data_IF_981008147703
#
_entry.id   IF_981008147703
#
_cell.length_a   1.000
_cell.length_b   1.000
_cell.length_c   1.000
_cell.angle_alpha   90.00
_cell.angle_beta   90.00
_cell.angle_gamma   90.00
#
_symmetry.space_group_name_H-M   'P 1'
#
loop_
_entity.id
_entity.type
_entity.pdbx_description
1 polymer ?
#
# COMPACT_ATOMS: atom_id res chain seq x y z
N UNK A 1 3.73 -9.80 31.43
CA UNK A 1 2.87 -9.43 29.89
C UNK A 1 2.53 -10.75 29.53
N UNK A 2 2.99 -11.97 29.65
CA UNK A 2 2.31 -13.12 28.94
C UNK A 2 1.02 -13.04 29.53
N UNK A 3 0.42 -12.87 30.59
CA UNK A 3 -0.52 -13.45 30.85
C UNK A 3 -2.08 -12.76 30.54
N UNK A 4 -1.52 -11.54 30.34
CA UNK A 4 -2.54 -9.99 29.66
C UNK A 4 -2.77 -10.27 28.17
N UNK A 5 -1.43 -10.89 27.45
CA UNK A 5 -1.85 -11.58 26.25
C UNK A 5 -2.31 -12.67 25.92
N UNK A 6 -2.31 -13.95 26.85
CA UNK A 6 -3.45 -15.07 26.58
C UNK A 6 -4.41 -14.85 27.60
N UNK A 7 -5.04 -13.57 28.28
CA UNK A 7 -6.44 -13.60 28.71
C UNK A 7 -6.68 -12.77 27.78
N UNK A 8 -6.47 -11.54 27.22
CA UNK A 8 -7.44 -10.88 25.98
C UNK A 8 -6.74 -10.73 24.68
N UNK A 9 -5.70 -11.05 24.15
CA UNK A 9 -5.17 -10.72 23.63
C UNK A 9 -5.15 -11.43 22.38
N UNK A 10 -5.36 -13.23 22.84
CA UNK A 10 -5.63 -14.71 22.00
C UNK A 10 -6.72 -15.04 21.25
N UNK A 11 -7.75 -14.81 22.21
CA UNK A 11 -9.32 -15.65 22.25
C UNK A 11 -10.48 -14.98 21.52
N UNK A 12 -10.49 -15.27 20.50
CA UNK A 12 -11.38 -14.76 19.60
C UNK A 12 -13.09 -15.54 19.90
N UNK A 13 -14.29 -15.48 20.09
CA UNK A 13 -15.43 -15.79 20.27
C UNK A 13 -15.70 -16.15 18.89
N UNK A 14 -16.00 -17.02 18.53
CA UNK A 14 -16.24 -17.86 17.34
C UNK A 14 -17.90 -17.37 16.90
N UNK A 15 -18.86 -17.08 17.73
CA UNK A 15 -19.92 -16.80 17.58
C UNK A 15 -19.91 -15.44 16.68
N UNK A 16 -19.66 -14.25 17.67
CA UNK A 16 -19.31 -12.93 17.27
C UNK A 16 -18.30 -13.13 16.02
N UNK A 17 -17.59 -13.68 15.81
CA UNK A 17 -16.52 -13.65 14.73
C UNK A 17 -17.29 -14.00 13.30
N UNK A 18 -18.21 -15.22 13.40
CA UNK A 18 -19.02 -15.27 12.37
C UNK A 18 -20.17 -14.25 12.16
N UNK A 19 -21.07 -13.73 13.05
CA UNK A 19 -21.80 -12.59 12.99
C UNK A 19 -20.97 -11.02 12.26
N UNK A 20 -19.62 -11.03 12.26
CA UNK A 20 -18.82 -9.73 12.23
C UNK A 20 -18.40 -10.05 10.44
N UNK A 21 -18.40 -11.18 10.32
CA UNK A 21 -17.65 -11.91 8.95
C UNK A 21 -19.39 -11.42 7.93
N UNK A 22 -20.16 -11.84 8.73
CA UNK A 22 -21.39 -12.38 7.44
C UNK A 22 -21.65 -10.60 7.16
N UNK A 23 -22.23 -9.34 8.15
CA UNK A 23 -21.67 -8.18 8.37
C UNK A 23 -21.24 -7.35 7.64
N UNK A 24 -19.73 -7.70 7.39
CA UNK A 24 -18.65 -7.85 6.65
C UNK A 24 -19.01 -7.74 5.12
N UNK A 25 -19.46 -8.67 4.98
CA UNK A 25 -19.76 -9.32 3.40
C UNK A 25 -20.60 -8.04 2.57
N UNK A 26 -21.39 -7.51 3.06
CA UNK A 26 -21.88 -5.89 2.57
C UNK A 26 -20.77 -5.10 2.02
N UNK A 27 -19.66 -5.05 2.81
CA UNK A 27 -18.49 -4.40 2.35
C UNK A 27 -17.63 -5.35 1.36
N UNK A 28 -18.10 -4.69 0.22
CA UNK A 28 -16.62 -4.77 -1.04
C UNK A 28 -14.84 -4.59 -1.12
N UNK A 29 -14.87 -3.41 0.07
CA UNK A 29 -13.63 -3.10 0.05
C UNK A 29 -12.65 -4.36 0.77
N UNK A 30 -11.60 -4.28 0.27
CA UNK A 30 -10.23 -4.99 0.60
C UNK A 30 -10.24 -4.84 2.06
N UNK A 31 -10.04 -5.49 2.90
CA UNK A 31 -9.78 -5.40 4.53
C UNK A 31 -7.97 -5.37 4.72
N UNK A 32 -7.27 -4.69 3.77
CA UNK A 32 -6.26 -4.43 3.59
C UNK A 32 -5.66 -3.28 2.62
N UNK A 33 -5.50 -2.12 2.81
CA UNK A 33 -5.49 -0.86 1.61
C UNK A 33 -4.08 -0.80 1.33
N UNK A 34 -3.53 -0.10 0.38
CA UNK A 34 -2.25 -0.02 -0.05
C UNK A 34 -1.91 1.36 -1.02
N UNK A 35 -0.93 2.46 -0.71
CA UNK A 35 -0.93 3.18 -1.43
C UNK A 35 0.22 2.92 -2.84
N UNK A 36 -0.20 3.40 -3.75
CA UNK A 36 0.77 4.10 -5.08
C UNK A 36 1.22 5.13 -4.70
N UNK A 37 2.54 5.19 -4.98
CA UNK A 37 3.78 6.44 -4.76
C UNK A 37 3.45 7.35 -6.41
N UNK A 38 3.98 8.54 -6.13
CA UNK A 38 3.74 9.64 -7.33
C UNK A 38 5.03 9.51 -7.68
N UNK A 39 5.27 9.61 -9.52
CA UNK A 39 6.74 9.94 -9.93
C UNK A 39 7.31 11.05 -9.75
N UNK A 40 8.17 11.59 -9.64
CA UNK A 40 8.71 12.83 -9.91
C UNK A 40 9.75 12.77 -10.75
N UNK A 41 9.48 13.66 -11.97
CA UNK A 41 10.34 14.25 -13.05
C UNK A 41 10.43 15.77 -13.51
N UNK A 42 11.79 15.95 -12.91
CA UNK A 42 12.61 16.71 -12.76
C UNK A 42 12.49 17.58 -14.32
N UNK A 43 12.51 18.35 -14.60
CA UNK A 43 12.36 19.25 -15.73
C UNK A 43 13.67 20.40 -15.74
N UNK A 44 14.81 20.67 -16.92
CA UNK A 44 16.03 21.13 -16.98
C UNK A 44 16.10 21.88 -18.02
N UNK A 45 16.66 22.64 -17.52
CA UNK A 45 16.87 23.92 -18.75
C UNK A 45 18.07 23.38 -19.79
N UNK A 46 18.40 23.93 -20.87
CA UNK A 46 19.45 23.97 -21.75
C UNK A 46 21.03 23.72 -20.94
N UNK A 47 21.13 24.52 -19.85
CA UNK A 47 22.32 24.19 -19.16
C UNK A 47 22.37 23.00 -17.92
N UNK A 48 20.97 22.29 -17.75
CA UNK A 48 20.89 21.30 -16.91
C UNK A 48 20.85 21.57 -15.81
N UNK A 49 20.12 22.89 -15.43
CA UNK A 49 19.48 23.00 -14.37
C UNK A 49 18.06 22.74 -13.98
N UNK A 50 17.88 21.98 -12.94
CA UNK A 50 16.10 21.79 -12.92
C UNK A 50 15.72 23.19 -12.47
N UNK A 51 14.47 22.92 -13.32
CA UNK A 51 13.78 24.42 -13.29
C UNK A 51 12.11 24.03 -12.64
N UNK A 52 12.01 22.85 -12.86
CA UNK A 52 10.74 22.38 -12.20
C UNK A 52 10.62 21.27 -12.09
N UNK A 53 9.76 20.30 -10.94
CA UNK A 53 9.32 19.08 -10.89
C UNK A 53 8.01 18.89 -10.88
N UNK A 54 8.19 17.96 -12.28
CA UNK A 54 6.19 17.65 -12.57
C UNK A 54 6.28 16.03 -11.35
N UNK A 55 5.14 15.90 -10.67
CA UNK A 55 4.54 15.25 -10.32
C UNK A 55 3.22 13.96 -11.33
N UNK A 56 3.77 12.84 -11.00
CA UNK A 56 2.43 12.26 -11.73
C UNK A 56 2.25 10.98 -11.21
N UNK A 57 0.63 10.73 -10.93
CA UNK A 57 0.35 10.08 -10.05
C UNK A 57 0.11 8.62 -11.11
N UNK A 58 0.35 7.11 -10.90
CA UNK A 58 0.46 5.94 -11.45
C UNK A 58 -0.90 5.38 -11.31
N UNK A 59 -1.64 5.23 -12.57
CA UNK A 59 -2.81 5.02 -12.64
C UNK A 59 -3.35 3.53 -12.11
N UNK A 60 -2.18 2.54 -11.76
CA UNK A 60 -2.70 1.41 -11.45
C UNK A 60 -1.23 0.85 -10.56
N UNK A 61 -1.48 -0.08 -9.63
CA UNK A 61 -0.58 -0.36 -9.15
C UNK A 61 0.55 -1.58 -9.70
N UNK A 62 -0.24 -2.18 -10.47
CA UNK A 62 0.54 -3.30 -11.39
C UNK A 62 1.55 -2.66 -11.99
N UNK A 63 1.22 -1.22 -12.70
CA UNK A 63 1.97 -0.35 -13.25
C UNK A 63 3.39 -0.05 -12.82
N UNK A 64 2.93 0.75 -11.82
CA UNK A 64 3.97 1.30 -10.74
C UNK A 64 4.58 -0.34 -10.20
N UNK A 65 4.89 -1.28 -10.15
CA UNK A 65 5.68 -2.50 -9.54
C UNK A 65 6.45 -2.44 -10.68
N UNK A 66 5.53 -2.71 -12.05
CA UNK A 66 6.50 -3.07 -13.15
C UNK A 66 7.32 -1.99 -13.41
N UNK A 67 7.41 -1.36 -13.38
CA UNK A 67 8.23 0.02 -13.35
C UNK A 67 9.58 0.14 -12.73
N UNK A 68 8.99 -0.51 -10.87
CA UNK A 68 9.99 -0.29 -10.20
C UNK A 68 11.24 -1.49 -10.32
N UNK A 69 10.52 -2.66 -11.01
CA UNK A 69 11.41 -4.01 -11.47
C UNK A 69 11.97 -3.71 -11.98
N UNK A 70 12.01 -2.91 -13.23
CA UNK A 70 12.53 -2.47 -14.23
C UNK A 70 13.77 -1.76 -14.51
N UNK A 71 13.45 -0.50 -13.05
CA UNK A 71 14.50 0.26 -13.18
C UNK A 71 15.10 0.29 -12.04
N UNK A 72 14.64 0.04 -10.75
CA UNK A 72 15.19 0.50 -9.45
C UNK A 72 15.09 -1.05 -9.08
N UNK A 73 15.23 -2.29 -9.40
CA UNK A 73 15.89 -3.41 -9.21
C UNK A 73 17.55 -3.96 -9.53
N UNK A 74 18.50 -3.43 -8.82
CA UNK A 74 19.81 -3.35 -8.54
C UNK A 74 20.44 -4.71 -8.13
N UNK A 75 19.47 -5.34 -7.09
CA UNK A 75 19.74 -6.18 -6.22
C UNK A 75 20.11 -8.03 -6.82
N UNK A 76 20.87 -8.46 -6.54
CA UNK A 76 20.80 -9.81 -7.47
C UNK A 76 20.34 -11.30 -6.42
#
# INVERSE_FOLDING_TARGET
AQDLVEGYGVKVDQELHAEVLERNKAFKTPPYSGFVNPVLLPETDEAGEITDIKLLQPETFVEQMLSYSGTYSFLN
#
